data_IF_840914056363
#
_entry.id   IF_840914056363
#
_cell.length_a   1.000
_cell.length_b   1.000
_cell.length_c   1.000
_cell.angle_alpha   90.00
_cell.angle_beta   90.00
_cell.angle_gamma   90.00
#
_symmetry.space_group_name_H-M   'P 1'
#
loop_
_entity.id
_entity.type
_entity.pdbx_description
1 polymer ?
#
# COMPACT_ATOMS: atom_id res chain seq x y z
N UNK A 1 10.86 -12.98 8.77
CA UNK A 1 9.64 -12.38 7.96
C UNK A 1 9.10 -11.15 8.22
N UNK A 2 8.93 -10.15 9.81
CA UNK A 2 9.24 -9.24 10.35
C UNK A 2 10.23 -8.12 10.00
N UNK A 3 11.67 -9.17 10.28
CA UNK A 3 13.14 -8.52 10.24
C UNK A 3 13.71 -8.28 8.83
N UNK A 4 13.12 -9.17 8.15
CA UNK A 4 13.43 -8.96 6.46
C UNK A 4 12.90 -7.97 6.07
N UNK A 5 11.53 -7.81 6.38
CA UNK A 5 10.58 -6.49 5.87
C UNK A 5 11.27 -5.41 6.85
N UNK A 6 11.58 -5.25 7.73
CA UNK A 6 12.09 -3.65 8.17
C UNK A 6 13.16 -3.70 7.47
N UNK A 7 14.32 -4.99 7.24
CA UNK A 7 15.46 -4.39 6.52
C UNK A 7 15.36 -4.14 5.00
N UNK A 8 14.47 -5.06 4.38
CA UNK A 8 13.93 -4.26 2.80
C UNK A 8 13.91 -3.06 2.84
N UNK A 9 12.96 -2.58 3.75
CA UNK A 9 12.71 -1.24 4.20
C UNK A 9 13.29 0.06 4.07
N UNK A 10 14.44 -0.20 4.71
CA UNK A 10 16.44 0.58 4.95
C UNK A 10 16.69 0.37 3.52
N UNK A 11 16.75 -0.30 2.68
CA UNK A 11 17.25 -0.94 1.15
C UNK A 11 16.30 -0.35 0.46
N UNK A 12 14.79 0.84 0.91
CA UNK A 12 13.42 1.66 0.02
C UNK A 12 13.48 0.36 -1.03
N UNK A 13 13.26 -1.20 -0.51
CA UNK A 13 12.58 -1.94 -1.32
C UNK A 13 11.37 -2.69 -0.19
N UNK A 14 9.71 -2.27 -1.78
CA UNK A 14 8.75 -2.71 -0.72
C UNK A 14 8.39 -3.71 -1.15
N UNK A 15 7.31 -4.28 -0.68
CA UNK A 15 6.86 -5.98 -1.37
C UNK A 15 6.18 -5.72 -1.98
N UNK A 16 5.96 -4.53 -2.81
CA UNK A 16 5.22 -4.29 -3.98
C UNK A 16 6.23 -4.24 -5.76
N UNK A 17 7.55 -4.63 -5.21
CA UNK A 17 8.69 -5.01 -5.65
C UNK A 17 8.86 -6.57 -6.28
N UNK A 18 8.15 -7.02 -4.96
CA UNK A 18 8.66 -8.79 -5.08
C UNK A 18 7.52 -9.34 -5.16
N UNK A 19 6.51 -8.68 -6.19
CA UNK A 19 5.36 -9.35 -6.63
C UNK A 19 5.46 -9.73 -7.67
N UNK A 20 4.92 -10.58 -8.86
CA UNK A 20 4.49 -10.45 -10.12
C UNK A 20 3.64 -9.48 -10.74
N UNK A 21 4.02 -9.06 -11.93
CA UNK A 21 3.02 -8.10 -12.82
C UNK A 21 1.79 -8.46 -12.44
N UNK A 22 0.87 -9.82 -12.47
CA UNK A 22 0.04 -9.83 -12.48
C UNK A 22 -0.66 -9.68 -11.32
N UNK A 23 0.16 -10.32 -10.02
CA UNK A 23 -0.52 -10.12 -8.62
C UNK A 23 -0.79 -8.48 -8.22
N UNK A 24 0.39 -7.58 -9.33
CA UNK A 24 0.34 -6.30 -9.08
C UNK A 24 -0.76 -5.58 -9.52
N UNK A 25 -1.19 -6.46 -10.75
CA UNK A 25 -2.49 -5.26 -11.12
C UNK A 25 -3.56 -5.87 -10.38
N UNK A 26 -4.03 -6.99 -9.64
CA UNK A 26 -5.11 -7.55 -9.08
C UNK A 26 -5.04 -6.97 -7.79
N UNK A 27 -3.68 -6.63 -6.64
CA UNK A 27 -3.77 -5.64 -5.52
C UNK A 27 -4.05 -4.29 -5.81
N UNK A 28 -3.82 -3.69 -7.06
CA UNK A 28 -3.69 -2.30 -7.53
C UNK A 28 -5.01 -1.24 -7.01
N UNK A 29 -6.46 -1.96 -7.44
CA UNK A 29 -7.87 -1.38 -7.24
C UNK A 29 -7.62 -1.49 -5.62
N UNK A 30 -7.20 -2.53 -4.98
CA UNK A 30 -7.60 -2.39 -3.63
C UNK A 30 -6.54 -0.81 -2.76
N UNK A 31 -5.13 -0.99 -3.13
CA UNK A 31 -4.38 -0.31 -3.23
C UNK A 31 -4.84 1.37 -3.23
N UNK A 32 -5.53 1.72 -4.49
CA UNK A 32 -6.31 3.13 -4.93
C UNK A 32 -7.18 3.47 -3.65
N UNK A 33 -8.54 2.59 -3.63
CA UNK A 33 -9.41 2.11 -2.93
C UNK A 33 -9.17 2.90 -1.28
N UNK A 34 -7.60 2.08 -0.67
CA UNK A 34 -7.34 2.50 0.45
C UNK A 34 -6.73 3.90 0.46
N UNK A 35 -6.56 4.62 -0.50
CA UNK A 35 -5.66 5.85 -0.86
C UNK A 35 -7.00 6.63 -1.00
N UNK A 36 -7.59 6.60 -1.70
CA UNK A 36 -9.07 7.86 -1.56
C UNK A 36 -9.86 7.30 -0.27
N UNK A 37 -9.67 6.46 0.58
CA UNK A 37 -10.24 6.20 2.01
C UNK A 37 -11.77 5.82 1.60
N UNK A 38 -12.01 5.12 0.79
CA UNK A 38 -13.33 4.14 0.24
C UNK A 38 -12.89 2.59 0.81
N UNK A 39 -12.79 2.57 2.35
CA UNK A 39 -12.12 1.40 2.59
C UNK A 39 -12.55 1.67 4.51
N UNK A 40 -12.97 0.83 5.38
CA UNK A 40 -13.55 1.06 6.53
C UNK A 40 -13.01 -0.09 7.35
N UNK A 41 -11.51 0.61 7.85
CA UNK A 41 -10.87 -0.08 8.87
C UNK A 41 -11.15 -0.04 10.42
N UNK A 42 -11.27 -0.67 10.86
CA UNK A 42 -11.52 -0.91 12.68
C UNK A 42 -10.84 -0.14 13.65
N UNK A 43 -9.57 0.49 12.88
CA UNK A 43 -8.42 1.76 13.57
C UNK A 43 -8.48 2.92 12.51
N UNK A 44 -8.43 4.01 13.35
CA UNK A 44 -7.76 5.42 12.88
C UNK A 44 -6.84 5.39 12.01
N UNK A 45 -7.24 5.71 10.62
CA UNK A 45 -6.23 6.52 9.36
C UNK A 45 -6.53 7.18 9.21
N UNK A 46 -5.12 8.02 8.30
CA UNK A 46 -4.98 9.38 7.96
C UNK A 46 -5.32 8.95 6.28
N UNK A 47 -5.85 9.09 5.68
CA UNK A 47 -6.45 9.49 4.54
C UNK A 47 -5.35 10.84 3.81
N UNK A 48 -4.95 10.58 2.37
CA UNK A 48 -4.49 11.42 1.46
C UNK A 48 -5.43 12.94 0.87
N UNK A 49 -5.88 13.91 1.33
CA UNK A 49 -6.87 15.01 1.15
C UNK A 49 -7.07 14.67 -0.28
N UNK A 50 -8.09 14.62 -0.80
CA UNK A 50 -7.66 14.82 -2.48
C UNK A 50 -7.81 16.33 -2.26
N UNK A 51 -5.94 16.93 -3.12
CA UNK A 51 -6.15 17.55 -3.57
C UNK A 51 -7.35 18.33 -4.27
N UNK A 52 -8.02 19.63 -3.44
CA UNK A 52 -9.00 20.23 -4.75
C UNK A 52 -8.35 21.25 -5.73
N UNK A 53 -8.49 21.12 -6.74
CA UNK A 53 -8.51 21.43 -8.00
C UNK A 53 -9.22 23.42 -7.70
#
# INVERSE_FOLDING_TARGET
RVIQHEYDHIEGILFTDRISSLKKRLIQKKLMNIIEGKTRPDYKMKFVAKKGR
#
